data_IF_314395271395
#
_entry.id   IF_314395271395
#
_cell.length_a   1.000
_cell.length_b   1.000
_cell.length_c   1.000
_cell.angle_alpha   90.00
_cell.angle_beta   90.00
_cell.angle_gamma   90.00
#
_symmetry.space_group_name_H-M   'P 1'
#
loop_
_entity.id
_entity.type
_entity.pdbx_description
1 polymer ?
#
# COMPACT_ATOMS: atom_id res chain seq x y z
N UNK A 1 -10.11 -11.26 -30.41
CA UNK A 1 -10.41 -10.76 -28.80
C UNK A 1 -9.38 -11.60 -28.38
N UNK A 2 -8.02 -11.59 -27.81
CA UNK A 2 -7.04 -11.95 -26.82
C UNK A 2 -6.25 -10.70 -26.50
N UNK A 3 -6.97 -10.26 -25.11
CA UNK A 3 -6.00 -9.28 -24.47
C UNK A 3 -5.19 -10.24 -23.54
N UNK A 4 -4.11 -10.78 -23.88
CA UNK A 4 -3.66 -11.50 -23.30
C UNK A 4 -3.39 -10.44 -21.76
N UNK A 5 -3.30 -11.37 -20.44
CA UNK A 5 -3.09 -11.27 -18.89
C UNK A 5 -1.97 -11.47 -18.95
N UNK A 6 -1.15 -10.36 -19.20
CA UNK A 6 0.06 -10.42 -19.13
C UNK A 6 0.48 -9.74 -17.60
N UNK A 7 -0.34 -9.43 -16.48
CA UNK A 7 -0.69 -8.42 -15.52
C UNK A 7 -0.11 -9.37 -14.36
N UNK A 8 0.34 -11.00 -14.06
CA UNK A 8 0.34 -11.27 -13.33
C UNK A 8 2.00 -11.89 -12.86
N UNK A 9 3.12 -11.88 -13.64
CA UNK A 9 4.22 -11.70 -13.54
C UNK A 9 5.05 -10.67 -13.04
N UNK A 10 4.54 -8.95 -12.71
CA UNK A 10 5.18 -8.19 -12.43
C UNK A 10 4.23 -7.43 -10.81
N UNK A 11 3.12 -8.05 -10.91
CA UNK A 11 2.26 -7.97 -9.17
C UNK A 11 2.90 -9.06 -8.11
N UNK A 12 3.32 -10.31 -8.61
CA UNK A 12 3.97 -10.83 -7.93
C UNK A 12 4.84 -10.89 -7.48
N UNK A 13 5.73 -9.80 -7.85
CA UNK A 13 7.13 -9.52 -7.55
C UNK A 13 7.08 -8.75 -6.11
N UNK A 14 7.75 -8.92 -5.14
CA UNK A 14 7.85 -8.41 -4.06
C UNK A 14 8.62 -6.75 -3.65
N UNK A 15 9.33 -7.28 -4.92
CA UNK A 15 9.84 -5.62 -5.19
C UNK A 15 9.09 -4.40 -5.08
N UNK A 16 8.42 -5.08 -6.25
CA UNK A 16 7.14 -3.97 -7.02
C UNK A 16 5.97 -3.88 -5.89
N UNK A 17 6.01 -4.42 -5.04
CA UNK A 17 5.06 -4.54 -3.85
C UNK A 17 5.82 -3.34 -3.23
N UNK A 18 7.18 -3.56 -2.61
CA UNK A 18 7.54 -2.74 -1.66
C UNK A 18 7.67 -1.48 -2.12
N UNK A 19 8.17 -1.23 -3.67
CA UNK A 19 8.31 -0.03 -4.27
C UNK A 19 6.74 0.77 -4.24
N UNK A 20 5.59 0.18 -4.72
CA UNK A 20 4.44 0.59 -4.49
C UNK A 20 4.09 0.99 -3.02
N UNK A 21 4.41 0.23 -2.03
CA UNK A 21 4.32 0.55 -0.48
C UNK A 21 4.56 1.88 0.19
N UNK A 22 6.21 2.17 -0.78
CA UNK A 22 7.09 3.18 -0.33
C UNK A 22 6.36 4.27 -1.23
N UNK A 23 5.99 4.23 -2.41
CA UNK A 23 5.53 5.32 -3.13
C UNK A 23 4.07 6.01 -2.22
N UNK A 24 3.36 5.12 -1.89
CA UNK A 24 1.82 5.37 -1.90
C UNK A 24 1.91 5.86 0.15
N UNK A 25 3.26 5.45 0.71
CA UNK A 25 3.15 6.36 1.63
C UNK A 25 3.85 7.45 1.94
N UNK A 26 4.78 7.71 1.16
CA UNK A 26 5.32 9.05 0.53
C UNK A 26 4.15 10.03 0.26
N UNK A 27 3.06 9.75 -0.47
CA UNK A 27 2.10 10.54 -0.71
C UNK A 27 0.53 10.29 0.29
N UNK A 28 0.87 9.38 1.07
CA UNK A 28 0.25 9.55 1.88
C UNK A 28 0.20 10.48 3.25
N UNK A 29 1.50 10.82 3.64
CA UNK A 29 2.48 11.28 3.97
C UNK A 29 2.27 12.99 4.00
N UNK A 30 2.36 13.12 2.57
CA UNK A 30 2.27 14.71 2.50
C UNK A 30 1.06 15.05 1.97
N UNK A 31 0.11 14.21 2.06
CA UNK A 31 -1.31 14.75 1.93
C UNK A 31 -1.67 14.69 3.59
N UNK A 32 -0.93 13.83 4.59
CA UNK A 32 -1.69 14.13 5.86
C UNK A 32 -0.80 15.33 6.87
N UNK A 33 0.71 15.62 6.08
CA UNK A 33 1.06 16.85 6.67
C UNK A 33 0.43 18.11 6.20
N UNK A 34 0.22 17.71 4.92
CA UNK A 34 -0.74 19.20 4.32
C UNK A 34 -2.22 19.91 5.05
N UNK A 35 -2.26 18.40 5.13
CA UNK A 35 -3.95 18.58 5.83
C UNK A 35 -3.52 19.15 7.13
N UNK A 36 -2.78 18.85 8.02
CA UNK A 36 -2.53 18.97 9.94
C UNK A 36 -2.32 20.88 9.52
N UNK A 37 -0.96 20.90 8.58
CA UNK A 37 -0.85 22.30 8.57
C UNK A 37 -2.15 23.47 8.37
N UNK A 38 -3.39 22.83 7.83
CA UNK A 38 -4.44 23.52 7.53
C UNK A 38 -5.83 22.87 8.67
N UNK A 39 -5.50 22.44 9.59
CA UNK A 39 -6.49 21.87 10.31
C UNK A 39 -7.03 22.96 11.35
N UNK A 40 -6.38 23.85 11.39
CA UNK A 40 -6.61 24.76 12.50
C UNK A 40 -7.89 26.06 11.66
N UNK A 41 -8.50 25.91 10.87
CA UNK A 41 -9.35 26.72 9.98
C UNK A 41 -10.29 26.07 9.59
N UNK A 42 -10.61 24.60 9.33
CA UNK A 42 -11.74 24.06 9.30
C UNK A 42 -12.48 22.60 9.54
N UNK A 43 -13.39 21.95 10.33
CA UNK A 43 -13.36 21.35 10.84
C UNK A 43 -13.73 19.97 9.85
N UNK A 44 -14.12 20.63 8.38
CA UNK A 44 -14.06 19.31 7.33
C UNK A 44 -12.18 18.55 7.25
N UNK A 45 -11.42 19.41 7.14
CA UNK A 45 -9.95 19.56 7.29
C UNK A 45 -9.64 18.78 7.90
N UNK A 46 -9.98 18.57 9.51
CA UNK A 46 -9.74 17.27 10.38
C UNK A 46 -10.20 16.19 9.83
N UNK A 47 -11.53 16.01 9.32
CA UNK A 47 -12.13 15.00 8.88
C UNK A 47 -10.86 14.34 7.98
N UNK A 48 -11.10 15.17 7.13
CA UNK A 48 -10.00 14.36 5.81
C UNK A 48 -8.34 14.28 6.60
N UNK A 49 -7.97 15.25 7.78
CA UNK A 49 -6.71 14.46 7.94
C UNK A 49 -6.70 13.22 8.96
N UNK A 50 -7.67 12.88 9.30
CA UNK A 50 -8.22 11.90 10.10
C UNK A 50 -7.90 10.91 9.10
N UNK A 51 -8.98 10.36 7.82
CA UNK A 51 -8.99 9.31 6.95
C UNK A 51 -7.68 9.07 6.60
N UNK A 52 -7.00 10.61 5.95
CA UNK A 52 -5.73 10.35 5.25
C UNK A 52 -4.45 9.75 6.52
N UNK A 53 -4.82 9.74 8.02
CA UNK A 53 -3.67 9.36 8.62
C UNK A 53 -4.40 7.55 8.92
N UNK A 54 -5.39 7.61 8.90
CA UNK A 54 -5.95 6.10 8.64
C UNK A 54 -5.44 5.48 7.27
N UNK A 55 -5.74 5.93 6.25
CA UNK A 55 -4.70 5.31 4.79
C UNK A 55 -3.03 5.27 5.40
N UNK A 56 -2.73 6.49 5.40
CA UNK A 56 -1.32 6.18 6.05
C UNK A 56 -1.15 5.05 6.87
N UNK A 57 -1.59 4.91 8.14
CA UNK A 57 -1.33 3.29 8.73
C UNK A 57 -1.32 2.51 8.14
N UNK A 58 -2.56 2.30 7.67
CA UNK A 58 -2.90 0.80 6.58
C UNK A 58 -1.66 0.88 5.66
N UNK A 59 -1.21 1.69 4.96
CA UNK A 59 0.15 1.51 4.20
C UNK A 59 1.37 1.16 4.64
N UNK A 60 1.63 2.14 6.07
CA UNK A 60 2.68 1.68 7.00
C UNK A 60 2.57 0.17 7.61
N UNK A 61 1.45 -0.48 7.64
CA UNK A 61 1.71 -1.51 8.21
C UNK A 61 2.06 -2.45 7.17
N UNK A 62 1.15 -2.22 5.82
CA UNK A 62 1.17 -2.90 4.65
C UNK A 62 2.71 -2.98 4.53
N UNK A 63 3.31 -1.65 4.27
CA UNK A 63 5.22 -2.07 4.08
C UNK A 63 5.90 -2.62 5.14
N UNK A 64 5.44 -2.81 6.06
CA UNK A 64 6.34 -2.92 7.52
C UNK A 64 5.96 -4.73 7.40
N UNK A 65 4.70 -5.34 6.83
CA UNK A 65 4.14 -6.46 6.53
C UNK A 65 5.08 -6.97 5.22
N UNK A 66 5.36 -6.35 4.44
CA UNK A 66 5.86 -6.83 3.32
C UNK A 66 7.66 -6.96 3.48
N UNK A 67 7.98 -6.70 4.62
CA UNK A 67 9.65 -7.18 4.68
C UNK A 67 10.13 -8.44 5.57
N UNK A 68 11.30 -8.80 5.10
CA UNK A 68 11.81 -10.40 5.85
C UNK A 68 11.20 -10.36 7.58
N UNK A 69 9.73 -11.37 7.10
CA UNK A 69 9.09 -12.06 8.56
C UNK A 69 7.91 -11.43 8.27
N UNK A 70 7.52 -10.59 7.38
CA UNK A 70 5.94 -10.38 7.29
C UNK A 70 5.24 -10.70 6.89
N UNK A 71 3.79 -10.86 7.27
CA UNK A 71 2.45 -12.13 6.99
C UNK A 71 2.21 -11.71 5.37
N UNK A 72 2.05 -10.27 4.90
CA UNK A 72 1.89 -10.53 3.31
C UNK A 72 2.85 -10.97 2.44
N UNK A 73 4.17 -10.63 2.80
CA UNK A 73 5.22 -11.73 2.31
C UNK A 73 4.64 -13.36 2.27
N UNK A 74 4.61 -14.25 3.17
CA UNK A 74 3.69 -15.62 3.46
C UNK A 74 2.88 -15.64 2.56
N UNK A 75 2.02 -14.41 2.54
CA UNK A 75 0.78 -14.74 1.92
C UNK A 75 1.05 -14.80 0.22
N UNK A 76 1.53 -13.61 0.01
CA UNK A 76 2.25 -13.69 -1.40
C UNK A 76 3.09 -14.94 -2.06
N UNK A 77 3.75 -15.11 -1.55
CA UNK A 77 4.85 -16.61 -1.48
C UNK A 77 3.44 -17.83 -1.68
N UNK A 78 2.50 -18.08 -0.39
CA UNK A 78 1.51 -19.04 -0.90
C UNK A 78 0.70 -19.02 -1.93
N UNK A 79 0.21 -18.03 -2.22
CA UNK A 79 -0.39 -18.09 -3.43
C UNK A 79 0.62 -18.06 -5.04
N UNK A 80 1.66 -17.82 -5.06
CA UNK A 80 2.37 -17.97 -5.87
C UNK A 80 2.84 -19.38 -6.00
N UNK A 81 2.67 -20.40 -5.22
CA UNK A 81 3.30 -21.85 -5.02
C UNK A 81 1.94 -22.65 -5.36
N UNK A 82 0.65 -21.45 -5.20
CA UNK A 82 -1.04 -22.41 -5.41
C UNK A 82 -1.45 -22.27 -7.03
N UNK A 83 -0.46 -21.10 -7.67
CA UNK A 83 -0.83 -20.76 -9.09
C UNK A 83 0.32 -22.22 -9.89
N UNK A 84 1.41 -22.32 -9.56
CA UNK A 84 2.60 -23.25 -10.15
C UNK A 84 2.08 -24.06 -9.76
N UNK A 85 0.74 -25.14 -8.90
CA UNK A 85 0.70 -25.98 -8.52
C UNK A 85 -0.99 -26.58 -9.57
N UNK A 86 -1.48 -25.48 -10.11
CA UNK A 86 -2.79 -25.40 -11.28
C UNK A 86 -2.23 -25.48 -12.78
#
# INVERSE_FOLDING_TARGET
MKNDTKISGKLLDIHTHRQVSKVGMGITLASVCLSALFMKRNKSIKKFHVASGIAFTCFALYHAGLYDNGIFKKMIIKAKNDVKKA
#
